data_IF_822912339524
#
_entry.id   IF_822912339524
#
_cell.length_a   1.000
_cell.length_b   1.000
_cell.length_c   1.000
_cell.angle_alpha   90.00
_cell.angle_beta   90.00
_cell.angle_gamma   90.00
#
_symmetry.space_group_name_H-M   'P 1'
#
loop_
_entity.id
_entity.type
_entity.pdbx_description
1 polymer ?
#
# COMPACT_ATOMS: atom_id res chain seq x y z
N UNK A 1 3.24 -19.73 2.00
CA UNK A 1 2.08 -19.91 2.05
C UNK A 1 0.75 -19.79 1.38
N UNK A 2 0.31 -20.42 0.67
CA UNK A 2 -1.29 -19.99 0.05
C UNK A 2 -2.19 -20.29 0.70
N UNK A 3 -2.92 -19.13 0.48
CA UNK A 3 -4.54 -18.95 1.16
C UNK A 3 -5.20 -19.22 0.13
N UNK A 4 -6.98 -19.70 0.52
CA UNK A 4 -7.65 -20.03 0.19
C UNK A 4 -8.41 -19.28 0.06
N UNK A 5 -8.93 -18.27 -1.29
CA UNK A 5 -9.86 -17.20 -1.45
C UNK A 5 -10.89 -17.21 -1.71
N UNK A 6 -12.15 -17.02 -1.24
CA UNK A 6 -13.73 -17.31 -2.14
C UNK A 6 -13.57 -15.92 -2.84
N UNK A 7 -14.01 -15.50 -4.65
CA UNK A 7 -14.40 -14.99 -5.02
C UNK A 7 -15.38 -14.64 -5.31
N UNK A 8 -16.42 -14.48 -3.99
CA UNK A 8 -17.88 -15.23 -3.78
C UNK A 8 -18.19 -15.05 -2.07
N UNK A 9 -18.99 -15.25 -1.90
CA UNK A 9 -19.29 -14.68 -0.28
C UNK A 9 -19.51 -16.31 -0.15
N UNK A 10 -18.53 -16.77 1.32
CA UNK A 10 -18.50 -17.29 2.59
C UNK A 10 -19.80 -17.47 3.29
N UNK A 11 -20.50 -18.68 3.18
CA UNK A 11 -21.46 -19.26 3.71
C UNK A 11 -21.32 -20.25 5.09
N UNK A 12 -22.22 -20.47 5.76
CA UNK A 12 -21.97 -21.40 6.90
C UNK A 12 -22.56 -22.16 6.14
N UNK A 13 -23.04 -23.76 5.86
CA UNK A 13 -23.23 -24.87 5.66
C UNK A 13 -23.22 -25.90 6.93
N UNK A 14 -24.13 -25.50 7.74
CA UNK A 14 -23.94 -26.06 9.09
C UNK A 14 -22.59 -25.86 9.97
N UNK A 15 -22.15 -26.93 9.77
CA UNK A 15 -20.83 -26.55 10.61
C UNK A 15 -19.33 -26.39 9.70
N UNK A 16 -19.49 -26.66 8.33
CA UNK A 16 -18.44 -26.26 7.32
C UNK A 16 -18.55 -25.10 6.55
N UNK A 17 -17.36 -24.48 6.31
CA UNK A 17 -17.68 -23.16 5.44
C UNK A 17 -17.87 -23.50 3.77
N UNK A 18 -18.80 -23.07 3.70
CA UNK A 18 -18.92 -23.12 1.58
C UNK A 18 -18.61 -21.84 1.15
N UNK A 19 -18.01 -21.86 0.31
CA UNK A 19 -17.86 -20.70 -0.46
C UNK A 19 -19.12 -21.06 -1.68
N UNK A 20 -20.06 -20.13 -1.71
CA UNK A 20 -20.29 -19.41 -2.80
C UNK A 20 -19.98 -18.69 -3.90
N UNK A 21 -19.37 -19.37 -4.89
CA UNK A 21 -18.35 -18.70 -5.81
C UNK A 21 -17.23 -19.63 -6.59
N UNK A 22 -16.23 -18.80 -6.80
CA UNK A 22 -15.61 -19.36 -7.23
C UNK A 22 -13.84 -19.62 -6.43
N UNK A 23 -13.56 -21.30 -5.84
CA UNK A 23 -12.46 -21.34 -4.96
C UNK A 23 -10.78 -20.79 -6.25
N UNK A 24 -10.29 -20.08 -5.64
CA UNK A 24 -8.84 -19.14 -5.39
C UNK A 24 -7.71 -19.81 -4.65
N UNK A 25 -6.68 -19.87 -5.50
CA UNK A 25 -5.47 -19.89 -4.40
C UNK A 25 -5.10 -18.73 -4.73
N UNK A 26 -4.52 -18.06 -3.23
CA UNK A 26 -3.98 -16.56 -3.54
C UNK A 26 -2.50 -16.69 -2.64
N UNK A 27 -1.66 -16.34 -3.33
CA UNK A 27 -0.29 -16.41 -2.20
C UNK A 27 -0.34 -15.25 -1.03
N UNK A 28 0.36 -15.62 0.36
CA UNK A 28 0.21 -14.30 1.12
C UNK A 28 0.86 -13.20 0.87
N UNK A 29 1.91 -13.15 -0.36
CA UNK A 29 2.52 -11.85 -0.55
C UNK A 29 1.52 -11.33 -1.78
N UNK A 30 0.44 -11.80 -2.07
CA UNK A 30 -1.17 -11.02 -2.96
C UNK A 30 -1.84 -10.45 -2.13
N UNK A 31 -1.70 -10.84 -0.95
CA UNK A 31 -2.79 -10.69 0.64
C UNK A 31 -2.31 -9.55 1.36
N UNK A 32 -0.65 -9.87 1.67
CA UNK A 32 -0.03 -9.01 2.20
C UNK A 32 1.14 -8.62 1.46
N UNK A 33 0.89 -7.78 0.59
CA UNK A 33 1.96 -6.83 -0.25
C UNK A 33 2.93 -6.60 1.28
N UNK A 34 3.99 -7.01 1.26
CA UNK A 34 5.42 -6.89 2.10
C UNK A 34 5.70 -5.77 1.72
N UNK A 35 5.29 -4.94 2.76
CA UNK A 35 5.16 -3.48 2.97
C UNK A 35 7.30 -3.21 2.79
N UNK A 36 7.49 -1.38 2.49
CA UNK A 36 8.30 -1.05 2.45
C UNK A 36 9.15 -1.24 3.28
N UNK A 37 10.26 -1.98 3.33
CA UNK A 37 11.23 -2.43 3.45
C UNK A 37 12.13 -0.58 4.86
N UNK A 38 12.68 -0.68 5.93
CA UNK A 38 13.30 0.04 6.66
C UNK A 38 14.02 1.64 5.79
N UNK A 39 15.03 0.30 5.12
CA UNK A 39 15.66 1.24 4.23
C UNK A 39 14.68 1.95 3.12
N UNK A 40 14.06 1.37 2.14
CA UNK A 40 13.42 2.09 1.46
C UNK A 40 12.18 3.17 1.73
N UNK A 41 11.94 3.03 3.35
CA UNK A 41 10.70 3.56 3.84
C UNK A 41 11.53 5.39 4.04
N UNK A 42 13.09 5.25 4.68
CA UNK A 42 14.29 5.83 5.07
C UNK A 42 14.52 6.92 3.73
N UNK A 43 14.86 6.11 2.52
CA UNK A 43 15.17 6.99 1.49
C UNK A 43 14.12 7.73 0.63
N UNK A 44 12.45 6.96 0.58
CA UNK A 44 11.26 8.11 0.28
C UNK A 44 10.95 9.38 1.45
N UNK A 45 11.71 9.13 2.38
CA UNK A 45 11.46 10.36 3.57
C UNK A 45 12.21 11.21 2.85
N UNK A 46 13.68 10.66 2.69
CA UNK A 46 14.92 11.83 2.54
C UNK A 46 14.74 12.68 1.55
N UNK A 47 13.87 12.04 -0.06
CA UNK A 47 13.53 12.47 -1.07
C UNK A 47 12.18 13.47 -0.92
N UNK A 48 11.13 13.11 -0.17
CA UNK A 48 10.48 13.88 -0.08
C UNK A 48 10.16 15.21 0.93
N UNK A 49 11.47 14.98 1.54
CA UNK A 49 11.73 16.11 2.46
C UNK A 49 12.95 17.26 1.42
N UNK A 50 13.66 16.97 0.88
CA UNK A 50 14.68 17.29 -0.38
C UNK A 50 13.61 18.22 -1.56
N UNK A 51 12.62 17.40 -1.87
CA UNK A 51 11.45 18.34 -2.86
C UNK A 51 10.41 18.62 -1.94
N UNK A 52 10.15 18.82 -0.94
CA UNK A 52 9.34 19.69 0.22
C UNK A 52 10.54 20.68 0.21
N UNK A 53 11.90 21.20 0.79
CA UNK A 53 12.38 21.88 0.99
C UNK A 53 12.48 22.82 -0.36
N UNK A 54 12.70 22.28 -1.48
CA UNK A 54 12.98 23.13 -2.98
C UNK A 54 12.04 23.60 -3.62
N UNK A 55 10.51 22.98 -3.39
CA UNK A 55 9.26 23.56 -3.44
C UNK A 55 9.07 24.70 -2.70
N UNK A 56 9.31 24.60 -1.14
CA UNK A 56 8.98 25.93 -0.37
C UNK A 56 10.21 26.92 -0.41
N UNK A 57 11.14 26.44 -0.45
CA UNK A 57 12.33 27.54 -0.92
C UNK A 57 11.77 28.24 -1.95
N UNK A 58 11.67 27.65 -3.46
CA UNK A 58 11.49 28.45 -4.23
C UNK A 58 10.30 29.43 -3.82
N UNK A 59 9.24 29.02 -3.66
CA UNK A 59 7.68 29.74 -3.44
C UNK A 59 8.03 30.70 -2.36
N UNK A 60 9.03 30.66 -1.23
CA UNK A 60 9.41 31.50 -0.51
C UNK A 60 10.34 32.54 -1.14
N UNK A 61 11.45 32.37 -2.05
CA UNK A 61 11.85 33.19 -2.71
C UNK A 61 11.23 33.93 -3.62
N UNK A 62 10.31 33.06 -4.06
CA UNK A 62 9.30 34.02 -5.05
C UNK A 62 8.63 35.42 -4.53
N UNK A 63 8.14 34.78 -3.47
CA UNK A 63 7.78 35.90 -2.30
C UNK A 63 8.38 36.84 -1.84
N UNK A 64 9.41 36.74 -1.72
CA UNK A 64 10.72 37.61 -0.99
C UNK A 64 10.60 38.73 -2.30
N UNK A 65 11.39 38.03 -3.65
CA UNK A 65 11.83 38.75 -4.66
C UNK A 65 10.39 39.61 -5.13
N UNK A 66 9.26 39.74 -4.56
CA UNK A 66 7.55 39.85 -5.80
C UNK A 66 7.68 39.64 -6.88
N UNK A 67 8.26 38.14 -6.93
CA UNK A 67 8.19 37.76 -8.44
C UNK A 67 7.28 37.02 -8.78
#
# INVERSE_FOLDING_TARGET
MNFIVCDGVWESAGQTPVCVGTLSTMALSEISPSGLTAEDHAQLRDNALILFAIVFGALVLKKALKL
#
